data_IF_505727912655
#
_entry.id   IF_505727912655
#
_cell.length_a   1.000
_cell.length_b   1.000
_cell.length_c   1.000
_cell.angle_alpha   90.00
_cell.angle_beta   90.00
_cell.angle_gamma   90.00
#
_symmetry.space_group_name_H-M   'P 1'
#
loop_
_entity.id
_entity.type
_entity.pdbx_description
1 polymer ?
#
# COMPACT_ATOMS: atom_id res chain seq x y z
N UNK A 1 24.66 -4.77 3.21
CA UNK A 1 23.34 -5.58 3.46
C UNK A 1 22.86 -6.43 2.02
N UNK A 2 22.38 -7.35 2.31
CA UNK A 2 22.02 -8.28 1.79
C UNK A 2 21.11 -8.73 0.63
N UNK A 3 20.16 -7.44 0.87
CA UNK A 3 18.71 -7.48 0.30
C UNK A 3 19.01 -6.77 -1.01
N UNK A 4 20.32 -6.26 -1.31
CA UNK A 4 20.43 -5.50 -2.83
C UNK A 4 19.94 -6.42 -3.99
N UNK A 5 20.46 -7.61 -3.82
CA UNK A 5 19.98 -8.80 -5.23
C UNK A 5 18.88 -8.59 -5.77
N UNK A 6 17.83 -8.61 -5.06
CA UNK A 6 16.71 -8.42 -5.25
C UNK A 6 15.54 -7.24 -5.97
N UNK A 7 16.40 -6.26 -5.55
CA UNK A 7 15.98 -4.96 -6.59
C UNK A 7 15.59 -5.55 -8.19
N UNK A 8 16.72 -5.78 -8.94
CA UNK A 8 16.54 -5.79 -10.54
C UNK A 8 15.13 -6.61 -10.61
N UNK A 9 13.99 -5.98 -11.30
CA UNK A 9 13.16 -5.97 -12.09
C UNK A 9 12.03 -6.10 -11.01
N UNK A 10 11.94 -5.35 -10.09
CA UNK A 10 10.91 -5.42 -8.97
C UNK A 10 10.62 -4.27 -8.95
N UNK A 11 8.73 -4.83 -9.77
CA UNK A 11 8.08 -4.01 -9.99
C UNK A 11 7.02 -3.45 -8.94
N UNK A 12 6.89 -3.82 -7.55
CA UNK A 12 5.82 -3.23 -6.47
C UNK A 12 7.06 -3.68 -4.97
N UNK A 13 7.04 -2.99 -4.20
CA UNK A 13 7.65 -2.89 -3.09
C UNK A 13 6.50 -3.00 -1.97
N UNK A 14 6.43 -4.38 -0.99
CA UNK A 14 5.60 -4.64 0.16
C UNK A 14 6.09 -4.58 1.16
N UNK A 15 6.31 -3.39 2.10
CA UNK A 15 6.68 -2.72 3.13
C UNK A 15 5.52 -3.10 4.20
N UNK A 16 5.99 -3.77 5.77
CA UNK A 16 5.41 -4.02 6.42
C UNK A 16 5.45 -3.09 7.05
N UNK A 17 4.86 -2.43 8.01
CA UNK A 17 5.38 -2.27 9.95
C UNK A 17 4.54 -2.37 10.67
N UNK A 18 5.12 -2.57 11.79
CA UNK A 18 4.62 -2.90 12.88
C UNK A 18 3.53 -1.81 13.61
N UNK A 19 2.28 -1.38 13.31
CA UNK A 19 1.50 -0.09 14.06
C UNK A 19 1.26 -0.05 15.04
N UNK A 20 1.52 -0.99 16.04
CA UNK A 20 1.44 -1.29 17.59
C UNK A 20 3.18 -0.38 18.34
N UNK A 21 4.34 -0.78 17.42
CA UNK A 21 5.17 -0.37 17.77
C UNK A 21 5.63 1.27 17.58
N UNK A 22 5.62 2.50 18.03
CA UNK A 22 5.56 3.87 17.67
C UNK A 22 7.08 3.86 17.59
N UNK A 23 7.85 3.72 18.62
CA UNK A 23 9.65 4.41 18.77
C UNK A 23 9.98 3.60 17.83
N UNK A 24 9.94 1.64 16.96
CA UNK A 24 10.50 1.20 16.04
C UNK A 24 9.86 2.99 14.51
N UNK A 25 8.69 3.26 14.73
CA UNK A 25 8.53 3.35 13.37
C UNK A 25 9.19 4.65 12.67
N UNK A 26 9.83 5.41 13.51
CA UNK A 26 10.85 6.31 13.43
C UNK A 26 12.15 5.73 12.86
N UNK A 27 12.59 4.99 13.30
CA UNK A 27 13.69 4.24 12.46
C UNK A 27 13.38 3.69 10.95
N UNK A 28 12.10 3.05 11.66
CA UNK A 28 11.55 2.29 10.07
C UNK A 28 11.47 3.46 8.94
N UNK A 29 11.06 4.84 8.95
CA UNK A 29 10.99 5.47 8.42
C UNK A 29 12.37 5.72 7.51
N UNK A 30 13.22 5.97 8.15
CA UNK A 30 14.64 6.13 7.38
C UNK A 30 15.31 5.24 6.39
N UNK A 31 15.37 4.10 7.33
CA UNK A 31 15.09 2.86 5.87
C UNK A 31 14.18 2.23 5.21
N UNK A 32 13.34 3.24 5.45
CA UNK A 32 12.56 3.11 3.59
C UNK A 32 12.70 4.07 3.49
N UNK A 33 12.90 5.43 3.42
CA UNK A 33 12.96 6.30 2.31
C UNK A 33 14.07 5.89 2.09
N UNK A 34 15.88 5.66 2.69
CA UNK A 34 16.98 5.01 1.79
C UNK A 34 16.49 3.77 1.08
N UNK A 35 15.65 3.02 1.02
CA UNK A 35 15.10 1.91 0.03
C UNK A 35 14.34 2.66 -1.11
N UNK A 36 13.93 3.91 -1.11
CA UNK A 36 13.28 3.90 -2.22
C UNK A 36 13.94 5.12 -2.78
N UNK A 37 15.03 5.67 -2.44
CA UNK A 37 16.10 6.57 -2.79
C UNK A 37 17.09 5.44 -4.09
N UNK A 38 17.54 4.11 -3.88
CA UNK A 38 17.82 3.40 -4.76
C UNK A 38 17.40 3.08 -6.40
N UNK A 39 17.95 3.91 -7.44
CA UNK A 39 17.86 4.15 -8.65
C UNK A 39 17.04 2.81 -9.02
N UNK A 40 17.04 1.57 -8.81
CA UNK A 40 16.61 -0.08 -9.66
C UNK A 40 15.07 0.08 -8.95
N UNK A 41 14.49 0.53 -8.01
CA UNK A 41 13.25 0.77 -7.53
C UNK A 41 12.50 1.89 -7.57
N UNK A 42 13.55 3.03 -8.75
CA UNK A 42 12.36 3.96 -9.29
C UNK A 42 11.08 3.65 -9.62
N UNK A 43 11.13 3.19 -10.17
CA UNK A 43 9.62 2.44 -10.91
C UNK A 43 8.97 1.44 -10.30
N UNK A 44 9.28 1.15 -9.13
CA UNK A 44 8.30 0.38 -8.68
C UNK A 44 6.99 1.34 -7.50
N UNK A 45 6.00 0.64 -7.61
CA UNK A 45 4.92 0.79 -7.09
C UNK A 45 5.09 0.01 -5.25
N UNK A 46 4.27 1.20 -4.46
CA UNK A 46 4.87 1.14 -2.77
C UNK A 46 3.50 0.65 -2.22
N UNK A 47 3.49 -0.30 -1.56
CA UNK A 47 1.94 -0.87 -1.05
C UNK A 47 2.76 -0.87 0.88
N UNK A 48 1.81 -0.57 1.48
CA UNK A 48 2.14 -0.58 2.81
C UNK A 48 1.36 -1.05 3.54
N UNK A 49 1.64 -2.43 4.50
CA UNK A 49 0.53 -2.70 5.31
C UNK A 49 1.08 -2.07 6.75
N UNK A 50 -0.16 -1.10 7.52
CA UNK A 50 -0.13 -0.80 9.08
C UNK A 50 -0.45 -2.28 9.43
N UNK A 51 0.30 -3.36 9.68
CA UNK A 51 0.03 -4.64 10.60
C UNK A 51 -0.40 -4.24 11.90
N UNK A 52 -0.45 -5.71 12.63
CA UNK A 52 -1.17 -5.91 13.70
C UNK A 52 -2.59 -4.79 14.16
N UNK A 53 -3.32 -4.58 13.70
CA UNK A 53 -4.24 -3.45 13.74
C UNK A 53 -5.56 -4.15 14.85
N UNK A 54 -4.92 -5.87 15.10
CA UNK A 54 -5.76 -6.75 16.49
C UNK A 54 -5.01 -6.30 18.02
N UNK A 55 -4.11 -5.10 17.85
CA UNK A 55 -3.34 -4.89 19.12
C UNK A 55 -3.58 -3.86 19.59
N UNK A 56 -3.97 -3.36 20.92
CA UNK A 56 -4.34 -2.20 21.54
C UNK A 56 -3.51 -1.23 21.38
N UNK A 57 -4.11 0.03 20.94
CA UNK A 57 -2.79 0.78 20.74
C UNK A 57 -1.91 1.00 19.12
N UNK A 58 -2.48 -0.21 18.22
CA UNK A 58 -2.47 -0.22 17.22
C UNK A 58 -2.57 1.47 16.41
N UNK A 59 -1.51 1.97 15.74
CA UNK A 59 -2.08 3.47 15.27
C UNK A 59 -2.90 3.53 13.55
N UNK A 60 -3.68 4.51 13.06
CA UNK A 60 -4.51 3.67 12.20
C UNK A 60 -3.31 4.44 10.85
N UNK A 61 -4.10 4.19 10.00
CA UNK A 61 -3.43 4.72 8.59
C UNK A 61 -2.96 6.37 8.37
N UNK A 62 -3.46 6.97 8.66
CA UNK A 62 -3.23 8.42 9.03
C UNK A 62 -2.40 8.74 9.82
N UNK A 63 -2.15 8.11 10.77
CA UNK A 63 -0.92 8.09 11.55
C UNK A 63 0.03 7.45 11.33
N UNK A 64 0.20 6.40 10.92
CA UNK A 64 1.51 5.59 10.14
C UNK A 64 1.92 6.17 9.22
N UNK A 65 1.03 7.10 8.18
CA UNK A 65 1.43 7.60 6.92
C UNK A 65 2.08 9.27 7.39
N UNK A 66 1.67 9.81 8.34
CA UNK A 66 2.78 10.72 9.28
C UNK A 66 3.83 10.23 9.75
N UNK A 67 3.98 9.43 10.38
CA UNK A 67 4.70 8.96 10.97
C UNK A 67 5.91 8.37 9.90
N UNK A 68 5.81 7.78 8.80
CA UNK A 68 6.43 7.27 7.38
C UNK A 68 7.11 8.79 6.75
N UNK A 69 6.05 9.84 6.71
CA UNK A 69 6.26 11.00 6.02
C UNK A 69 5.60 10.71 4.73
N UNK A 70 4.69 9.38 4.45
CA UNK A 70 4.42 9.24 2.96
C UNK A 70 4.20 10.08 2.07
N UNK A 71 3.69 11.43 2.58
CA UNK A 71 2.86 12.46 1.93
C UNK A 71 4.68 13.35 0.92
N UNK A 72 5.59 13.14 1.36
CA UNK A 72 6.94 13.59 0.65
C UNK A 72 7.45 12.65 -0.82
N UNK A 73 6.51 11.71 -0.65
CA UNK A 73 7.13 10.37 -1.97
C UNK A 73 5.95 11.05 -3.14
N UNK A 74 6.17 11.70 -3.82
CA UNK A 74 5.64 12.55 -5.14
C UNK A 74 5.97 11.39 -6.20
N UNK A 75 7.11 10.87 -6.46
CA UNK A 75 7.46 10.37 -7.60
C UNK A 75 7.23 9.00 -7.72
N UNK A 76 6.32 8.55 -7.04
CA UNK A 76 5.68 7.16 -7.22
C UNK A 76 4.49 7.04 -6.86
N UNK A 77 3.46 6.11 -7.28
CA UNK A 77 2.18 5.78 -6.33
C UNK A 77 2.49 4.73 -5.43
N UNK A 78 1.84 5.03 -4.65
CA UNK A 78 1.73 4.37 -2.98
C UNK A 78 0.19 4.39 -2.80
N UNK A 79 0.31 3.15 -2.01
CA UNK A 79 -0.93 3.17 -0.95
C UNK A 79 -0.80 2.34 0.04
N UNK A 80 -1.75 2.49 1.48
CA UNK A 80 -1.80 1.80 2.82
C UNK A 80 -2.88 1.40 3.22
N UNK A 81 -2.43 0.20 3.77
CA UNK A 81 -3.81 -0.32 4.38
C UNK A 81 -3.73 -1.13 5.71
N UNK A 82 -4.19 -1.18 6.34
CA UNK A 82 -4.39 -1.83 7.73
C UNK A 82 -4.76 -2.81 7.77
N UNK A 83 -3.78 -3.86 8.79
CA UNK A 83 -4.05 -4.98 8.28
C UNK A 83 -3.91 -5.86 9.71
N UNK A 84 -4.33 -6.97 9.60
CA UNK A 84 -4.28 -7.81 10.67
C UNK A 84 -3.35 -9.43 10.06
N UNK A 85 -2.14 -9.64 9.81
CA UNK A 85 -1.60 -10.73 9.75
C UNK A 85 -2.45 -12.07 10.16
N UNK A 86 -2.12 -12.05 11.42
CA UNK A 86 -2.91 -13.46 12.67
C UNK A 86 -4.40 -13.61 12.27
N UNK A 87 -4.96 -12.47 11.64
CA UNK A 87 -6.84 -12.53 11.21
C UNK A 87 -7.00 -12.45 9.84
N UNK A 88 -5.65 -12.52 9.19
CA UNK A 88 -5.55 -11.72 7.64
C UNK A 88 -6.84 -11.30 6.81
N UNK A 89 -6.77 -10.10 7.75
CA UNK A 89 -7.62 -8.62 7.50
C UNK A 89 -6.84 -8.05 6.47
N UNK A 90 -7.26 -7.31 5.62
CA UNK A 90 -7.03 -6.15 4.82
C UNK A 90 -5.85 -6.90 3.91
N UNK A 91 -4.87 -7.99 4.18
CA UNK A 91 -3.94 -8.43 3.49
C UNK A 91 -4.29 -8.88 1.28
N UNK A 92 -5.67 -9.27 1.39
CA UNK A 92 -5.84 -9.38 0.09
C UNK A 92 -6.82 -8.04 -0.76
N UNK A 93 -7.49 -7.21 -0.07
CA UNK A 93 -7.18 -6.01 -0.63
C UNK A 93 -6.36 -4.94 -1.13
N UNK A 94 -5.02 -5.31 0.14
CA UNK A 94 -3.96 -4.70 -0.47
C UNK A 94 -2.98 -5.57 -1.43
N UNK A 95 -2.60 -6.25 -1.75
CA UNK A 95 -2.00 -7.15 -2.69
C UNK A 95 -3.08 -7.26 -3.93
N UNK A 96 -4.48 -6.66 -4.10
CA UNK A 96 -5.01 -6.58 -5.09
C UNK A 96 -4.89 -5.24 -5.89
N UNK A 97 -4.77 -4.28 -4.99
CA UNK A 97 -4.18 -2.84 -5.29
C UNK A 97 -2.92 -2.94 -5.94
N UNK A 98 -2.06 -3.71 -5.33
CA UNK A 98 -0.67 -3.63 -5.63
C UNK A 98 -0.67 -4.41 -7.43
N UNK A 99 -1.52 -5.47 -7.57
CA UNK A 99 -1.34 -6.04 -8.67
C UNK A 99 -2.35 -5.07 -9.84
N UNK A 100 -3.21 -4.28 -9.46
CA UNK A 100 -3.83 -3.26 -10.35
C UNK A 100 -2.96 -2.48 -10.67
N UNK A 101 -1.78 -1.59 -9.56
CA UNK A 101 -0.71 -0.98 -10.02
C UNK A 101 0.19 -1.03 -10.69
N UNK A 102 0.30 -2.58 -10.85
CA UNK A 102 1.57 -2.81 -12.09
C UNK A 102 1.20 -3.18 -13.55
N UNK A 103 -0.54 -2.83 -14.08
CA UNK A 103 -0.75 -2.82 -14.79
C UNK A 103 -1.56 -1.29 -15.58
N UNK A 104 -1.23 -0.71 -14.50
CA UNK A 104 -1.90 0.73 -15.58
C UNK A 104 -1.02 1.92 -15.93
N UNK A 105 -1.24 2.27 -17.25
CA UNK A 105 -0.88 3.61 -18.01
C UNK A 105 -1.15 4.24 -16.38
N UNK A 106 -0.36 5.27 -16.61
CA UNK A 106 -0.59 6.42 -15.14
C UNK A 106 -1.44 6.97 -15.89
N UNK A 107 -3.08 7.27 -15.10
CA UNK A 107 -4.37 7.66 -15.41
C UNK A 107 -4.33 9.03 -14.55
N UNK A 108 -4.00 9.48 -15.25
CA UNK A 108 -3.87 11.42 -13.98
C UNK A 108 -4.91 12.19 -13.46
N UNK A 109 -5.73 11.22 -13.16
CA UNK A 109 -7.30 11.50 -12.74
C UNK A 109 -7.40 10.93 -11.43
N UNK A 110 -6.72 10.00 -10.83
CA UNK A 110 -7.13 9.74 -9.44
C UNK A 110 -6.23 10.42 -8.17
N UNK A 111 -6.25 11.72 -8.09
CA UNK A 111 -6.16 12.44 -7.29
C UNK A 111 -7.61 12.97 -5.99
N UNK A 112 -8.36 11.81 -6.24
CA UNK A 112 -9.26 12.42 -5.42
C UNK A 112 -9.55 10.80 -4.23
N UNK A 113 -9.09 10.86 -3.19
CA UNK A 113 -9.36 10.66 -1.68
C UNK A 113 -10.17 9.12 -2.15
N UNK A 114 -8.93 8.31 -1.41
CA UNK A 114 -9.47 7.29 -0.31
C UNK A 114 -10.98 7.05 0.15
N UNK A 115 -11.78 6.43 -0.98
CA UNK A 115 -13.21 6.02 -0.32
C UNK A 115 -13.42 4.67 -1.29
N UNK A 116 -13.98 3.68 -0.58
CA UNK A 116 -14.83 2.22 -1.67
C UNK A 116 -15.84 3.24 -1.94
N UNK A 117 -16.14 2.93 -3.41
CA UNK A 117 -17.45 3.44 -3.87
C UNK A 117 -18.47 2.49 -2.95
N UNK A 118 -19.43 3.65 -2.69
CA UNK A 118 -20.73 2.82 -2.16
C UNK A 118 -21.58 2.11 -2.87
N UNK A 119 -22.07 0.69 -2.79
CA UNK A 119 -22.76 -0.46 -3.23
C UNK A 119 -23.95 0.92 -4.00
N UNK A 120 -24.34 1.61 -4.73
CA UNK A 120 -25.11 1.77 -5.53
C UNK A 120 -26.18 0.52 -5.84
N UNK A 121 -27.50 1.21 -5.47
CA UNK A 121 -28.51 0.50 -6.20
C UNK A 121 -28.85 -0.70 -7.29
N UNK A 122 -29.15 -1.70 -6.48
CA UNK A 122 -29.65 -3.14 -7.51
C UNK A 122 -31.00 -2.63 -8.20
N UNK A 123 -31.07 -1.56 -9.31
CA UNK A 123 -32.09 -1.41 -10.36
C UNK A 123 -31.60 -2.35 -11.50
N UNK A 124 -32.83 -2.98 -12.33
CA UNK A 124 -32.56 -4.10 -12.75
C UNK A 124 -32.40 -4.07 -14.17
N UNK A 125 -32.57 -5.22 -14.80
CA UNK A 125 -32.65 -5.61 -16.44
C UNK A 125 -30.85 -5.99 -17.13
N UNK A 126 -31.00 -7.14 -16.78
CA UNK A 126 -30.87 -7.86 -18.25
C UNK A 126 -29.34 -7.79 -19.16
N UNK A 127 -28.92 -9.22 -19.51
CA UNK A 127 -28.39 -9.42 -20.60
C UNK A 127 -26.76 -9.58 -20.36
N UNK A 128 -26.11 -10.52 -19.78
CA UNK A 128 -25.04 -11.57 -21.01
C UNK A 128 -23.87 -10.80 -20.91
N UNK A 129 -22.93 -11.67 -20.16
CA UNK A 129 -21.75 -11.60 -21.26
C UNK A 129 -20.37 -11.83 -19.94
N UNK A 130 -19.80 -12.95 -20.16
CA UNK A 130 -18.37 -13.73 -19.71
C UNK A 130 -17.65 -12.92 -18.92
N UNK A 131 -17.26 -13.21 -17.77
CA UNK A 131 -15.91 -13.16 -16.99
C UNK A 131 -14.68 -13.81 -17.78
N UNK A 132 -13.94 -12.75 -17.97
CA UNK A 132 -12.11 -13.27 -17.97
C UNK A 132 -11.97 -12.13 -16.85
#
# INVERSE_FOLDING_TARGET
PYWRCYFPNTQAIIYVVDSSDTDRLVIAREEFHAILEEEELKGAVVLIFANKQDLPGALDDAAVTESLELHKIKNRQWAIFKTSAIKGEGLFEGLDWGEEGRGGEQNPSNDHFLLPPKLGGFGGEGRGGKLF
#
